data_IF_425950455683
#
_entry.id   IF_425950455683
#
_cell.length_a   1.000
_cell.length_b   1.000
_cell.length_c   1.000
_cell.angle_alpha   90.00
_cell.angle_beta   90.00
_cell.angle_gamma   90.00
#
_symmetry.space_group_name_H-M   'P 1'
#
loop_
_entity.id
_entity.type
_entity.pdbx_description
1 polymer ?
#
# COMPACT_ATOMS: atom_id res chain seq x y z
N UNK A 1 -18.65 15.58 12.12
CA UNK A 1 -18.40 13.89 12.82
C UNK A 1 -18.39 12.77 11.52
N UNK A 2 -19.26 12.26 10.51
CA UNK A 2 -19.36 11.41 9.99
C UNK A 2 -17.89 11.53 8.46
N UNK A 3 -18.21 12.53 8.40
CA UNK A 3 -16.53 12.56 7.29
C UNK A 3 -15.41 12.24 8.05
N UNK A 4 -15.36 12.33 9.35
CA UNK A 4 -13.81 11.75 10.13
C UNK A 4 -14.39 10.40 10.31
N UNK A 5 -15.34 9.79 10.37
CA UNK A 5 -15.40 8.29 10.17
C UNK A 5 -15.26 7.47 9.13
N UNK A 6 -15.82 8.48 7.83
CA UNK A 6 -15.83 7.64 6.67
C UNK A 6 -14.14 7.60 6.71
N UNK A 7 -13.61 9.25 6.75
CA UNK A 7 -11.91 8.75 6.03
C UNK A 7 -10.84 7.93 7.38
N UNK A 8 -11.69 7.52 8.69
CA UNK A 8 -10.96 6.81 9.49
C UNK A 8 -11.72 5.59 8.97
N UNK A 9 -11.91 4.63 8.41
CA UNK A 9 -12.78 3.92 8.23
C UNK A 9 -12.12 3.63 6.52
N UNK A 10 -12.16 4.40 5.82
CA UNK A 10 -10.80 4.19 4.54
C UNK A 10 -9.59 4.21 4.66
N UNK A 11 -9.32 4.86 5.52
CA UNK A 11 -7.48 4.69 6.02
C UNK A 11 -7.45 3.56 6.50
N UNK A 12 -8.16 2.60 7.20
CA UNK A 12 -8.46 1.32 8.09
C UNK A 12 -8.44 0.07 6.80
N UNK A 13 -9.58 0.29 6.19
CA UNK A 13 -10.06 -0.61 4.82
C UNK A 13 -8.59 -0.90 3.72
N UNK A 14 -7.93 0.24 3.69
CA UNK A 14 -6.82 0.48 2.69
C UNK A 14 -5.78 -0.11 3.71
N UNK A 15 -5.01 -0.01 4.71
CA UNK A 15 -4.11 -0.79 5.56
C UNK A 15 -4.27 -2.14 5.53
N UNK A 16 -5.73 -2.35 5.60
CA UNK A 16 -5.76 -3.71 5.96
C UNK A 16 -5.65 -4.78 4.12
N UNK A 17 -5.89 -3.94 3.26
CA UNK A 17 -5.66 -4.47 1.92
C UNK A 17 -4.20 -4.35 1.53
N UNK A 18 -3.83 -3.73 2.11
CA UNK A 18 -2.24 -3.04 1.75
C UNK A 18 -1.26 -4.42 2.82
N UNK A 19 -1.62 -4.54 3.64
CA UNK A 19 -1.24 -5.32 5.08
C UNK A 19 -1.02 -7.01 4.08
N UNK A 20 -2.77 -7.26 3.23
CA UNK A 20 -2.81 -8.42 2.96
C UNK A 20 -1.99 -8.78 1.63
N UNK A 21 -1.50 -7.66 0.76
CA UNK A 21 -0.99 -7.48 -0.42
C UNK A 21 0.61 -7.84 -0.02
N UNK A 22 0.70 -7.21 1.21
CA UNK A 22 2.23 -7.08 1.54
C UNK A 22 2.82 -8.60 1.96
N UNK A 23 1.98 -9.48 2.54
CA UNK A 23 2.06 -10.37 3.10
C UNK A 23 2.35 -11.48 1.89
N UNK A 24 1.02 -11.49 1.25
CA UNK A 24 1.19 -12.42 0.01
C UNK A 24 2.24 -12.52 -0.89
N UNK A 25 2.65 -11.26 -1.09
CA UNK A 25 4.03 -10.69 -1.51
C UNK A 25 5.50 -11.44 -1.11
N UNK A 26 5.16 -11.44 0.59
CA UNK A 26 6.16 -11.97 0.71
C UNK A 26 6.58 -13.74 0.91
N UNK A 27 5.21 -14.38 0.40
CA UNK A 27 5.03 -15.02 0.58
C UNK A 27 5.42 -15.77 -1.23
N UNK A 28 5.31 -14.88 -2.12
CA UNK A 28 5.60 -15.17 -3.84
C UNK A 28 6.60 -14.76 -4.14
N UNK A 29 7.61 -14.01 -3.80
CA UNK A 29 8.64 -13.46 -3.98
C UNK A 29 9.79 -14.54 -3.44
N UNK A 30 10.07 -14.78 -2.44
CA UNK A 30 11.22 -15.90 -2.16
C UNK A 30 11.56 -17.14 -3.15
N UNK A 31 9.88 -17.67 -3.18
CA UNK A 31 9.88 -18.89 -4.00
C UNK A 31 9.95 -18.79 -5.67
N UNK A 32 10.19 -17.69 -5.90
CA UNK A 32 10.40 -17.43 -7.49
C UNK A 32 11.87 -17.04 -7.47
N UNK A 33 12.16 -16.32 -6.97
CA UNK A 33 13.37 -15.34 -6.81
C UNK A 33 14.64 -16.52 -6.02
N UNK A 34 14.24 -17.30 -5.61
CA UNK A 34 15.21 -18.69 -5.13
C UNK A 34 14.80 -19.19 -6.48
N UNK A 35 14.18 -19.48 -6.91
CA UNK A 35 14.02 -20.82 -8.28
C UNK A 35 14.84 -20.23 -9.46
N UNK A 36 14.90 -18.93 -9.55
CA UNK A 36 15.69 -17.74 -10.68
C UNK A 36 17.21 -18.13 -10.55
N UNK A 37 17.49 -18.13 -8.99
CA UNK A 37 18.90 -18.14 -8.68
C UNK A 37 19.42 -19.38 -8.82
N UNK A 38 18.93 -20.58 -8.45
CA UNK A 38 19.27 -21.63 -8.49
C UNK A 38 19.34 -22.88 -9.98
N UNK A 39 18.53 -22.46 -10.85
CA UNK A 39 18.36 -22.88 -12.09
C UNK A 39 18.99 -21.93 -13.13
N UNK A 40 20.27 -23.25 -13.87
CA UNK A 40 20.69 -22.46 -15.18
C UNK A 40 19.56 -21.92 -16.03
N UNK A 41 19.73 -20.92 -16.45
CA UNK A 41 18.69 -21.18 -17.57
C UNK A 41 19.41 -21.86 -18.84
N UNK A 42 17.54 -22.47 -18.84
CA UNK A 42 17.55 -23.64 -20.14
C UNK A 42 17.25 -25.00 -19.88
N UNK A 43 17.53 -25.47 -18.73
CA UNK A 43 17.06 -27.14 -18.84
C UNK A 43 15.14 -27.58 -18.37
N UNK A 44 14.47 -26.11 -18.53
CA UNK A 44 13.16 -26.67 -18.74
C UNK A 44 12.22 -25.39 -18.78
N UNK A 45 11.78 -24.99 -19.73
CA UNK A 45 11.28 -23.95 -20.16
C UNK A 45 9.61 -23.71 -19.64
N UNK A 46 8.82 -24.80 -19.76
CA UNK A 46 7.63 -24.77 -18.51
C UNK A 46 7.57 -24.33 -17.03
N UNK A 47 9.22 -24.74 -16.29
CA UNK A 47 9.25 -24.38 -14.77
C UNK A 47 9.71 -22.90 -14.90
N UNK A 48 10.58 -22.52 -15.88
CA UNK A 48 10.80 -21.54 -15.82
C UNK A 48 9.95 -20.14 -16.54
N UNK A 49 9.02 -20.36 -16.83
CA UNK A 49 7.80 -19.58 -17.32
C UNK A 49 6.58 -19.50 -16.02
N UNK A 50 6.65 -20.68 -15.08
CA UNK A 50 6.13 -20.75 -13.71
C UNK A 50 6.93 -19.80 -12.70
N UNK A 51 7.76 -19.96 -12.83
CA UNK A 51 8.49 -19.06 -11.72
C UNK A 51 8.77 -17.60 -11.87
N UNK A 52 8.63 -17.48 -13.52
CA UNK A 52 8.59 -15.70 -13.97
C UNK A 52 7.36 -15.29 -13.22
N UNK A 53 5.69 -16.31 -13.48
CA UNK A 53 4.62 -16.08 -13.37
C UNK A 53 4.45 -15.46 -11.85
N UNK A 54 5.26 -15.99 -11.20
CA UNK A 54 5.04 -16.19 -9.22
C UNK A 54 5.69 -14.92 -9.42
N UNK A 55 6.77 -14.22 -9.72
CA UNK A 55 7.86 -12.94 -9.73
C UNK A 55 7.17 -12.10 -9.81
N UNK A 56 6.10 -11.98 -11.30
CA UNK A 56 5.31 -10.78 -11.52
C UNK A 56 4.08 -10.72 -10.72
N UNK A 57 3.84 -12.05 -10.17
CA UNK A 57 2.36 -12.10 -9.54
C UNK A 57 2.78 -11.13 -7.80
N UNK A 58 4.07 -11.75 -7.47
CA UNK A 58 4.31 -10.99 -5.98
C UNK A 58 4.92 -10.00 -6.25
N UNK A 59 5.63 -9.15 -7.63
CA UNK A 59 5.54 -7.59 -7.86
C UNK A 59 4.40 -7.10 -7.78
N UNK A 60 3.37 -7.65 -8.20
CA UNK A 60 2.10 -6.77 -8.64
C UNK A 60 0.86 -6.39 -7.34
N UNK A 61 1.21 -7.43 -6.58
CA UNK A 61 0.45 -7.92 -5.02
C UNK A 61 1.61 -6.62 -4.29
N UNK A 62 2.79 -6.32 -4.63
CA UNK A 62 3.72 -5.21 -3.76
C UNK A 62 3.02 -3.23 -4.47
N UNK A 63 2.95 -3.86 -5.61
CA UNK A 63 2.88 -2.37 -6.45
C UNK A 63 1.21 -2.23 -5.38
N UNK A 64 0.59 -3.09 -5.72
CA UNK A 64 -0.95 -2.96 -5.27
C UNK A 64 -0.89 -2.69 -3.53
N UNK A 65 -0.35 -3.43 -3.04
CA UNK A 65 -0.09 -2.65 -1.30
C UNK A 65 0.26 -1.83 -1.63
N UNK A 66 1.49 -0.85 -2.22
CA UNK A 66 2.00 0.29 -1.81
C UNK A 66 1.20 1.29 -1.99
N UNK A 67 0.19 0.66 -3.48
CA UNK A 67 -0.91 1.90 -3.85
C UNK A 67 -1.96 2.07 -2.98
N UNK A 68 -2.62 1.27 -2.47
CA UNK A 68 -3.27 1.42 -1.17
C UNK A 68 -2.86 1.98 0.28
N UNK A 69 -1.98 1.51 0.72
CA UNK A 69 -1.16 2.52 1.83
C UNK A 69 -1.31 4.02 1.20
N UNK A 70 -0.71 4.58 0.39
CA UNK A 70 -0.37 5.65 -0.47
C UNK A 70 -1.93 6.30 -0.37
N UNK A 71 -2.91 5.86 -0.80
CA UNK A 71 -4.01 6.09 -0.72
C UNK A 71 -4.68 6.61 0.32
N UNK A 72 -4.55 5.26 1.77
CA UNK A 72 -4.79 5.50 3.03
C UNK A 72 -3.85 6.66 3.42
N UNK A 73 -3.02 6.97 3.35
CA UNK A 73 -1.86 8.03 3.68
C UNK A 73 -2.46 9.06 3.29
N UNK A 74 -2.80 9.59 1.83
CA UNK A 74 -3.09 10.75 1.37
C UNK A 74 -4.79 10.91 1.93
N UNK A 75 -5.37 10.41 1.81
CA UNK A 75 -6.86 10.35 2.82
C UNK A 75 -6.92 10.83 3.74
N UNK A 76 -5.73 10.18 4.79
CA UNK A 76 -5.55 10.64 5.85
C UNK A 76 -4.96 12.33 6.27
N UNK A 77 -4.14 12.59 5.39
CA UNK A 77 -3.54 14.05 5.23
C UNK A 77 -4.23 14.79 5.11
N UNK A 78 -5.44 14.54 4.22
CA UNK A 78 -6.57 15.45 3.65
C UNK A 78 -7.53 15.86 4.55
N UNK A 79 -7.17 14.84 5.58
CA UNK A 79 -8.70 14.57 6.38
C UNK A 79 -7.52 15.71 7.51
N UNK A 80 -7.03 15.82 7.98
CA UNK A 80 -5.86 16.08 9.01
C UNK A 80 -6.08 17.73 8.54
N UNK A 81 -5.49 18.11 7.10
CA UNK A 81 -5.64 19.47 6.75
C UNK A 81 -6.98 19.91 6.79
N UNK A 82 -8.13 19.18 6.56
CA UNK A 82 -9.30 20.33 6.49
C UNK A 82 -9.87 20.17 8.04
N UNK A 83 -9.57 19.11 8.74
CA UNK A 83 -9.54 19.70 10.34
C UNK A 83 -9.37 20.54 10.69
N UNK A 84 -8.10 20.95 10.41
CA UNK A 84 -6.79 21.84 11.12
C UNK A 84 -7.61 23.33 10.23
N UNK A 85 -7.47 23.46 9.41
CA UNK A 85 -8.72 24.96 8.13
C UNK A 85 -9.85 24.90 9.17
N UNK A 86 -10.62 24.09 9.54
CA UNK A 86 -12.16 24.07 10.30
C UNK A 86 -11.90 24.23 11.57
N UNK A 87 -11.22 23.94 12.29
CA UNK A 87 -10.56 24.26 13.56
C UNK A 87 -10.32 26.06 13.71
N UNK A 88 -9.25 26.05 12.45
CA UNK A 88 -8.79 27.48 12.24
C UNK A 88 -10.01 28.86 11.86
N UNK A 89 -10.77 28.38 10.79
CA UNK A 89 -11.98 28.86 10.60
C UNK A 89 -12.89 28.81 11.66
N UNK A 90 -13.30 27.84 12.99
CA UNK A 90 -13.92 28.14 13.58
C UNK A 90 -13.50 29.14 14.93
N UNK A 91 -12.34 29.31 14.47
CA UNK A 91 -11.37 29.99 15.91
C UNK A 91 -11.28 29.16 17.31
N UNK A 92 -11.44 28.04 17.14
CA UNK A 92 -10.77 26.66 18.02
C UNK A 92 -9.63 26.67 17.97
N UNK A 93 -8.67 26.86 16.94
CA UNK A 93 -7.40 26.38 17.09
C UNK A 93 -6.69 28.44 16.82
N UNK A 94 -5.18 29.06 17.25
CA UNK A 94 -4.70 30.13 16.91
C UNK A 94 -4.45 29.64 15.25
N UNK A 95 -4.81 30.68 14.68
CA UNK A 95 -4.49 30.42 12.97
C UNK A 95 -3.13 31.13 13.23
N UNK A 96 -2.13 30.31 13.57
CA UNK A 96 -0.81 30.98 12.90
C UNK A 96 0.44 29.79 12.56
N UNK A 97 0.30 29.03 12.03
CA UNK A 97 1.62 28.63 11.22
C UNK A 97 2.36 29.78 10.99
N UNK A 98 3.53 29.91 11.97
CA UNK A 98 4.36 31.01 11.49
C UNK A 98 5.03 30.18 10.04
N UNK A 99 4.85 31.03 8.82
CA UNK A 99 5.58 30.71 7.74
C UNK A 99 7.07 31.37 7.55
#
# INVERSE_FOLDING_TARGET
MLLAGLSALIAYISGRIAWYALRTARHYLPLGWGWIRSVPQGTDPKKDIHARQQLSMGGTYILAGAGWLAAGLLTSLVMIFALYMAGAYLGLWPAALPL
#
